data_IF_751857332658
#
_entry.id   IF_751857332658
#
_cell.length_a   1.000
_cell.length_b   1.000
_cell.length_c   1.000
_cell.angle_alpha   90.00
_cell.angle_beta   90.00
_cell.angle_gamma   90.00
#
_symmetry.space_group_name_H-M   'P 1'
#
loop_
_entity.id
_entity.type
_entity.pdbx_description
1 polymer ?
#
# COMPACT_ATOMS: atom_id res chain seq x y z
N UNK A 1 17.92 -4.22 -1.47
CA UNK A 1 17.30 -3.08 -0.60
C UNK A 1 15.84 -3.04 -0.61
N UNK A 2 15.52 -2.77 -2.11
CA UNK A 2 13.88 -2.96 -1.90
C UNK A 2 13.08 -3.98 -1.31
N UNK A 3 13.66 -5.14 -1.77
CA UNK A 3 13.22 -6.18 -1.66
C UNK A 3 12.71 -6.43 0.25
N UNK A 4 13.61 -6.18 1.32
CA UNK A 4 13.88 -5.94 2.25
C UNK A 4 12.81 -5.14 2.57
N UNK A 5 12.33 -4.28 2.04
CA UNK A 5 11.88 -2.72 2.69
C UNK A 5 10.29 -3.22 2.24
N UNK A 6 10.28 -4.31 1.14
CA UNK A 6 8.75 -4.72 1.21
C UNK A 6 8.32 -6.14 2.07
N UNK A 7 9.32 -6.75 2.06
CA UNK A 7 9.14 -7.50 3.81
C UNK A 7 8.50 -6.92 4.88
N UNK A 8 8.84 -5.73 4.98
CA UNK A 8 8.95 -5.46 6.45
C UNK A 8 6.99 -4.47 6.71
N UNK A 9 6.47 -4.55 5.52
CA UNK A 9 4.99 -3.99 5.03
C UNK A 9 4.41 -5.24 5.58
N UNK A 10 3.20 -5.33 6.35
CA UNK A 10 2.06 -5.83 6.68
C UNK A 10 1.54 -6.72 5.20
N UNK A 11 0.73 -7.63 5.48
CA UNK A 11 -0.20 -8.38 4.05
C UNK A 11 -0.64 -7.38 3.31
N UNK A 12 -1.25 -6.76 4.33
CA UNK A 12 -2.57 -5.89 3.83
C UNK A 12 -2.25 -4.49 3.27
N UNK A 13 -0.49 -4.24 3.62
CA UNK A 13 0.08 -3.07 2.79
C UNK A 13 0.51 -3.21 1.78
N UNK A 14 0.76 -4.63 1.61
CA UNK A 14 1.92 -5.06 0.41
C UNK A 14 0.57 -5.70 -0.74
N UNK A 15 -1.10 -5.78 -0.26
CA UNK A 15 -2.03 -6.25 -0.81
C UNK A 15 -2.38 -4.82 -1.76
N UNK A 16 -2.44 -3.70 -1.05
CA UNK A 16 -2.80 -2.63 -1.06
C UNK A 16 -2.23 -1.47 -2.11
N UNK A 17 -0.49 -1.80 -1.94
CA UNK A 17 0.30 -1.58 -3.45
C UNK A 17 0.54 -2.10 -4.20
N UNK A 18 0.22 -3.41 -4.17
CA UNK A 18 0.15 -4.43 -5.62
C UNK A 18 -0.95 -3.74 -6.47
N UNK A 19 -2.13 -3.75 -5.76
CA UNK A 19 -3.59 -3.42 -6.24
C UNK A 19 -3.35 -2.02 -6.80
N UNK A 20 -2.78 -1.03 -6.29
CA UNK A 20 -2.77 0.23 -6.35
C UNK A 20 -1.52 0.56 -8.16
N UNK A 21 -0.64 -0.05 -7.68
CA UNK A 21 0.63 -0.27 -8.69
C UNK A 21 0.59 -0.62 -9.55
N UNK A 22 0.47 -1.71 -9.51
CA UNK A 22 0.48 -3.01 -10.58
C UNK A 22 -0.86 -3.40 -11.48
N UNK A 23 -1.99 -3.53 -10.75
CA UNK A 23 -3.21 -3.80 -10.89
C UNK A 23 -4.16 -2.48 -11.57
N UNK A 24 -3.32 -1.31 -11.50
CA UNK A 24 -3.86 0.33 -11.73
C UNK A 24 -5.41 0.71 -11.03
N UNK A 25 -5.81 -0.12 -10.06
CA UNK A 25 -6.73 -0.27 -9.13
C UNK A 25 -7.26 1.38 -8.41
N UNK A 26 -8.06 2.11 -8.37
CA UNK A 26 -8.03 3.23 -7.68
C UNK A 26 -8.31 2.92 -6.51
N UNK A 27 -8.32 4.30 -5.55
CA UNK A 27 -8.39 3.84 -3.83
C UNK A 27 -9.76 3.01 -3.41
N UNK A 28 -10.67 3.62 -4.18
CA UNK A 28 -12.17 3.23 -4.02
C UNK A 28 -11.94 1.54 -4.68
N UNK A 29 -11.91 1.19 -5.49
CA UNK A 29 -11.78 -0.08 -5.86
C UNK A 29 -10.90 -0.86 -5.34
N UNK A 30 -10.07 -0.56 -4.35
CA UNK A 30 -9.32 -1.03 -3.83
C UNK A 30 -10.25 -1.27 -2.59
N UNK A 31 -10.73 -0.50 -1.93
CA UNK A 31 -11.16 -0.37 -0.55
C UNK A 31 -13.07 -1.23 -0.57
N UNK A 32 -13.53 -0.97 -2.09
CA UNK A 32 -14.42 -1.92 -2.16
C UNK A 32 -14.10 -3.48 -1.78
N UNK A 33 -12.58 -3.55 -2.84
CA UNK A 33 -12.08 -5.00 -3.12
C UNK A 33 -11.78 -5.77 -1.34
N UNK A 34 -10.97 -4.83 -0.61
CA UNK A 34 -10.36 -5.65 0.79
C UNK A 34 -11.32 -5.24 2.09
N UNK A 35 -12.76 -4.77 1.52
CA UNK A 35 -13.32 -4.68 2.54
C UNK A 35 -13.13 -3.29 3.54
N UNK A 36 -12.78 -2.14 3.22
CA UNK A 36 -12.08 -1.27 4.48
C UNK A 36 -12.56 -0.10 3.85
N UNK A 37 -12.44 1.17 4.33
CA UNK A 37 -13.16 2.46 4.14
C UNK A 37 -11.84 3.13 2.83
N UNK A 38 -11.92 3.68 1.81
CA UNK A 38 -10.99 4.66 0.95
C UNK A 38 -10.45 5.24 1.52
N UNK A 39 -11.03 5.81 2.70
CA UNK A 39 -9.97 6.71 3.43
C UNK A 39 -8.98 5.52 4.75
N UNK A 40 -9.06 4.30 4.62
CA UNK A 40 -8.31 3.68 5.19
C UNK A 40 -7.17 3.53 4.17
N UNK A 41 -7.69 2.88 3.19
CA UNK A 41 -6.95 2.47 1.85
C UNK A 41 -5.75 4.01 1.65
N UNK A 42 -5.85 4.84 1.52
CA UNK A 42 -4.99 6.27 1.48
C UNK A 42 -4.34 6.54 2.75
N UNK A 43 -5.12 6.33 4.16
CA UNK A 43 -3.82 6.09 5.10
C UNK A 43 -2.88 5.26 5.27
N UNK A 44 -3.04 3.67 4.55
CA UNK A 44 -2.29 2.76 4.26
C UNK A 44 -1.07 3.49 3.14
N UNK A 45 -1.13 3.53 1.88
CA UNK A 45 -1.01 3.96 0.83
C UNK A 45 0.16 5.22 1.66
N UNK A 46 -0.18 6.21 2.23
CA UNK A 46 0.21 7.31 2.22
C UNK A 46 1.58 6.97 3.47
N UNK A 47 1.12 5.94 4.43
CA UNK A 47 2.41 5.49 5.49
C UNK A 47 3.10 4.43 5.03
N UNK A 48 2.67 3.35 4.01
CA UNK A 48 3.81 2.45 3.42
C UNK A 48 4.76 3.21 2.70
N UNK A 49 3.88 4.18 1.94
CA UNK A 49 5.30 5.00 0.76
C UNK A 49 5.91 6.50 1.55
N UNK A 50 5.53 6.44 2.61
CA UNK A 50 6.36 7.41 3.27
C UNK A 50 7.64 6.72 4.36
N UNK A 51 7.33 5.35 4.45
CA UNK A 51 8.09 4.45 5.40
C UNK A 51 9.51 4.08 4.00
N UNK A 52 9.19 3.87 3.15
CA UNK A 52 9.74 2.70 2.17
C UNK A 52 10.49 4.11 1.62
N UNK A 53 10.28 5.35 1.59
CA UNK A 53 11.05 6.45 1.10
C UNK A 53 11.92 6.76 2.48
N UNK A 54 11.81 6.91 3.41
CA UNK A 54 12.47 7.01 4.91
C UNK A 54 13.61 6.10 4.72
N UNK A 55 13.48 4.81 4.16
CA UNK A 55 14.28 3.81 4.33
C UNK A 55 15.59 3.44 3.06
N UNK A 56 15.50 4.62 2.07
CA UNK A 56 15.88 4.82 0.71
C UNK A 56 17.03 5.80 0.77
N UNK A 57 16.34 6.64 1.64
CA UNK A 57 17.48 7.77 2.14
C UNK A 57 18.20 7.30 3.56
#
# INVERSE_FOLDING_TARGET
ALRHLLESLSELERTVLVLRFFESMTQTQIADRVGISQMHVSRLLAKSLGRLRDQLQ
#
